data_IF_039680370341
#
_entry.id   IF_039680370341
#
_cell.length_a   1.000
_cell.length_b   1.000
_cell.length_c   1.000
_cell.angle_alpha   90.00
_cell.angle_beta   90.00
_cell.angle_gamma   90.00
#
_symmetry.space_group_name_H-M   'P 1'
#
loop_
_entity.id
_entity.type
_entity.pdbx_description
1 polymer ?
#
# COMPACT_ATOMS: atom_id res chain seq x y z
N UNK A 1 75.89 20.40 76.59
CA UNK A 1 74.48 19.75 77.38
C UNK A 1 73.74 21.32 76.92
N UNK A 2 73.12 20.89 76.07
CA UNK A 2 72.78 21.96 75.11
C UNK A 2 71.51 21.93 74.83
N UNK A 3 70.36 23.24 74.65
CA UNK A 3 69.06 23.28 74.61
C UNK A 3 68.25 22.56 75.24
N UNK A 4 67.17 23.17 76.08
CA UNK A 4 66.09 24.25 76.10
C UNK A 4 64.94 24.45 74.95
N UNK A 5 63.96 24.81 75.38
CA UNK A 5 62.60 25.21 74.52
C UNK A 5 61.39 24.08 74.61
N UNK A 6 60.42 24.06 76.01
CA UNK A 6 58.98 25.00 75.65
C UNK A 6 58.54 23.81 73.99
N UNK A 7 57.56 23.08 74.49
CA UNK A 7 56.07 22.56 73.56
C UNK A 7 54.89 21.99 74.43
N UNK A 8 54.72 23.13 75.11
CA UNK A 8 53.05 23.55 75.56
C UNK A 8 52.56 23.78 74.07
N UNK A 9 52.10 23.16 73.26
CA UNK A 9 51.46 22.89 72.19
C UNK A 9 50.18 22.49 72.42
N UNK A 10 49.03 23.49 72.25
CA UNK A 10 47.65 23.04 72.02
C UNK A 10 47.43 21.60 72.15
N UNK A 11 46.31 21.53 73.28
CA UNK A 11 45.17 20.27 72.63
C UNK A 11 44.06 21.62 72.09
N UNK A 12 44.37 21.65 70.69
CA UNK A 12 43.15 22.20 69.96
C UNK A 12 41.92 21.18 69.81
N UNK A 13 40.93 21.86 70.16
CA UNK A 13 39.66 20.75 69.89
C UNK A 13 39.48 20.60 68.46
N UNK A 14 39.21 19.64 67.89
CA UNK A 14 39.12 19.26 66.51
C UNK A 14 37.83 20.30 66.34
N UNK A 15 38.14 21.17 65.11
CA UNK A 15 36.74 22.24 64.95
C UNK A 15 35.63 21.39 64.13
N UNK A 16 34.16 21.08 65.45
CA UNK A 16 33.22 20.60 64.91
C UNK A 16 32.38 20.83 64.36
N UNK A 17 33.12 21.68 62.71
CA UNK A 17 32.57 22.20 61.57
C UNK A 17 32.97 21.62 60.35
N UNK A 18 33.24 20.51 60.12
CA UNK A 18 33.37 19.76 58.62
C UNK A 18 32.44 18.97 58.54
N UNK A 19 31.46 19.01 59.04
CA UNK A 19 29.98 17.84 58.92
C UNK A 19 28.94 18.65 57.90
N UNK A 20 28.98 19.83 57.53
CA UNK A 20 27.96 20.81 56.93
C UNK A 20 28.00 21.14 55.66
N UNK A 21 29.22 21.40 54.91
CA UNK A 21 29.63 21.64 53.61
C UNK A 21 29.50 20.49 52.69
N UNK A 22 29.57 19.05 52.86
CA UNK A 22 29.47 18.19 51.85
C UNK A 22 27.85 17.69 52.20
N UNK A 23 26.86 17.78 52.88
CA UNK A 23 25.62 17.94 52.62
C UNK A 23 25.02 18.97 51.86
N UNK A 24 25.41 20.04 51.41
CA UNK A 24 25.28 20.78 50.66
C UNK A 24 25.60 20.69 49.06
N UNK A 25 26.79 20.41 49.04
CA UNK A 25 27.14 19.89 47.68
C UNK A 25 26.87 18.70 47.04
N UNK A 26 26.09 17.47 48.36
CA UNK A 26 25.43 16.12 47.70
C UNK A 26 23.77 16.48 47.10
N UNK A 27 23.08 18.10 48.13
CA UNK A 27 22.19 18.40 47.73
C UNK A 27 21.89 19.05 46.35
N UNK A 28 23.19 19.99 46.06
CA UNK A 28 22.59 20.65 44.64
C UNK A 28 23.51 19.94 43.67
N UNK A 29 24.25 18.59 43.73
CA UNK A 29 24.33 17.77 43.01
C UNK A 29 23.08 17.04 42.48
N UNK A 30 22.35 16.45 44.01
CA UNK A 30 21.12 15.98 43.41
C UNK A 30 20.28 16.70 43.05
N UNK A 31 19.98 18.00 43.26
CA UNK A 31 19.15 18.92 42.33
C UNK A 31 19.50 18.73 41.16
N UNK A 32 20.53 18.68 40.72
CA UNK A 32 21.41 18.62 38.99
C UNK A 32 20.97 17.47 38.72
N UNK A 33 21.06 16.15 39.34
CA UNK A 33 20.84 14.86 38.75
C UNK A 33 19.32 14.73 38.50
N UNK A 34 18.49 15.58 39.63
CA UNK A 34 16.94 15.53 39.08
C UNK A 34 16.25 16.06 38.33
N UNK A 35 16.88 17.50 37.61
CA UNK A 35 17.18 18.38 36.40
C UNK A 35 16.98 17.54 35.01
N UNK A 36 18.66 17.04 35.18
CA UNK A 36 18.62 15.89 34.03
C UNK A 36 18.12 14.80 33.95
N UNK A 37 17.49 14.19 34.61
CA UNK A 37 16.41 13.18 34.80
C UNK A 37 15.26 13.46 34.20
N UNK A 38 14.73 14.94 34.77
CA UNK A 38 13.13 15.30 34.07
C UNK A 38 13.43 15.56 32.94
N UNK A 39 14.83 16.05 32.08
CA UNK A 39 14.78 16.52 30.87
C UNK A 39 14.89 14.92 30.11
N UNK A 40 15.91 14.22 30.40
CA UNK A 40 15.48 12.80 29.75
C UNK A 40 13.97 12.01 29.97
N UNK A 41 13.30 12.11 30.83
CA UNK A 41 12.08 11.53 31.38
C UNK A 41 11.23 11.94 30.35
N UNK A 42 11.13 13.73 29.91
CA UNK A 42 10.23 13.91 28.56
C UNK A 42 10.38 13.73 27.50
N UNK A 43 12.31 13.75 26.85
CA UNK A 43 12.19 13.15 25.78
C UNK A 43 12.11 11.49 25.45
N UNK A 44 11.59 10.92 26.64
CA UNK A 44 11.90 9.65 26.64
C UNK A 44 10.05 8.71 25.73
N UNK A 45 10.66 8.67 24.52
CA UNK A 45 9.63 7.92 23.50
C UNK A 45 8.53 7.29 24.20
N UNK A 46 7.47 6.59 23.70
CA UNK A 46 6.43 5.49 23.90
C UNK A 46 6.55 4.67 23.60
N UNK A 47 6.65 3.60 24.83
CA UNK A 47 6.50 2.34 24.65
C UNK A 47 5.81 1.59 22.99
N UNK A 48 4.70 2.24 22.57
CA UNK A 48 4.13 1.68 21.33
C UNK A 48 5.61 1.91 20.24
N UNK A 49 6.06 3.37 20.45
CA UNK A 49 7.11 3.46 19.27
C UNK A 49 8.46 3.19 19.31
N UNK A 50 8.71 2.47 20.80
CA UNK A 50 9.71 1.50 20.94
C UNK A 50 10.05 0.18 20.37
N UNK A 51 8.36 -0.23 20.43
CA UNK A 51 7.85 -1.95 20.09
C UNK A 51 8.15 -1.43 18.26
N UNK A 52 7.53 -0.17 17.72
CA UNK A 52 7.77 -0.34 16.12
C UNK A 52 9.06 -0.08 15.35
N UNK A 53 9.97 0.01 16.75
CA UNK A 53 11.33 0.37 16.00
C UNK A 53 11.97 -0.81 16.68
N UNK A 54 11.38 -1.96 17.08
CA UNK A 54 12.16 -3.21 16.99
C UNK A 54 12.66 -3.09 18.56
N UNK A 55 13.15 -2.12 19.41
CA UNK A 55 13.53 -1.85 21.04
C UNK A 55 13.04 -2.73 21.47
N UNK A 56 11.81 -2.69 21.58
CA UNK A 56 11.33 -3.98 22.89
C UNK A 56 10.51 -5.07 21.67
N UNK A 57 10.46 -6.00 22.23
CA UNK A 57 10.61 -7.33 21.03
C UNK A 57 9.09 -8.21 21.49
N UNK A 58 9.04 -7.17 23.28
CA UNK A 58 7.24 -8.05 23.92
C UNK A 58 6.20 -7.21 22.73
N UNK A 59 5.60 -8.09 22.76
CA UNK A 59 4.27 -7.26 22.36
C UNK A 59 3.45 -7.23 23.67
N UNK A 60 2.32 -6.26 23.43
CA UNK A 60 1.84 -6.11 24.80
C UNK A 60 0.81 -6.99 25.53
N UNK A 61 0.92 -8.03 26.37
CA UNK A 61 0.43 -9.31 26.98
C UNK A 61 1.82 -10.80 26.85
N UNK A 62 2.91 -10.42 26.34
CA UNK A 62 3.77 -11.73 26.51
C UNK A 62 5.09 -11.01 27.78
N UNK A 63 4.64 -12.15 28.57
CA UNK A 63 5.99 -12.51 30.07
C UNK A 63 7.28 -12.19 29.58
N UNK A 64 8.08 -10.92 29.44
CA UNK A 64 9.88 -10.85 29.36
C UNK A 64 10.35 -11.94 29.34
N UNK A 65 10.34 -13.21 29.93
CA UNK A 65 11.12 -14.50 29.90
C UNK A 65 10.38 -15.86 28.52
N UNK A 66 9.49 -15.18 28.27
CA UNK A 66 9.09 -15.75 27.28
C UNK A 66 9.22 -15.31 25.77
N UNK A 67 9.95 -14.15 25.35
CA UNK A 67 9.93 -13.26 24.29
C UNK A 67 11.41 -13.89 23.58
N UNK A 68 12.21 -14.31 23.88
CA UNK A 68 13.25 -14.92 23.28
C UNK A 68 12.31 -16.62 22.92
N UNK A 69 12.09 -17.42 23.61
CA UNK A 69 11.09 -18.97 22.96
C UNK A 69 10.20 -18.51 22.06
N UNK A 70 9.54 -17.39 21.70
CA UNK A 70 8.60 -16.91 21.26
C UNK A 70 9.44 -16.54 19.79
N UNK A 71 10.16 -15.60 19.93
CA UNK A 71 10.90 -15.05 18.75
C UNK A 71 11.20 -16.60 18.27
N UNK A 72 11.84 -17.82 18.63
CA UNK A 72 12.45 -18.73 18.10
C UNK A 72 11.96 -19.42 17.45
N UNK A 73 10.27 -19.56 18.15
CA UNK A 73 9.33 -20.11 17.80
C UNK A 73 9.04 -19.45 16.26
N UNK A 74 8.56 -18.04 16.23
CA UNK A 74 8.34 -17.52 15.25
C UNK A 74 9.23 -17.63 13.74
N UNK A 75 10.90 -17.93 13.91
CA UNK A 75 11.71 -17.84 13.26
C UNK A 75 11.32 -19.43 12.71
N UNK A 76 11.42 -20.68 13.57
CA UNK A 76 11.32 -21.47 13.09
C UNK A 76 10.15 -22.14 12.13
N UNK A 77 8.62 -21.56 12.61
CA UNK A 77 7.63 -21.31 11.46
C UNK A 77 8.35 -20.61 10.13
N UNK A 78 8.54 -19.93 10.38
CA UNK A 78 9.08 -18.73 9.44
C UNK A 78 10.19 -19.81 8.11
N UNK A 79 10.76 -20.36 8.93
CA UNK A 79 11.65 -21.51 8.13
C UNK A 79 10.80 -22.62 7.36
N UNK A 80 10.00 -23.27 8.45
CA UNK A 80 9.16 -24.27 7.88
C UNK A 80 8.46 -23.47 6.42
N UNK A 81 7.50 -22.91 6.33
CA UNK A 81 7.02 -21.85 5.50
C UNK A 81 8.01 -21.51 4.57
N UNK A 82 9.13 -20.86 4.53
CA UNK A 82 10.19 -21.05 3.73
C UNK A 82 10.19 -22.20 2.91
N UNK A 83 10.78 -23.17 3.72
CA UNK A 83 10.94 -24.77 3.17
C UNK A 83 10.10 -25.49 2.30
N UNK A 84 8.36 -24.98 2.68
CA UNK A 84 7.39 -25.75 2.01
C UNK A 84 7.51 -24.56 0.73
N UNK A 85 7.95 -23.25 0.32
CA UNK A 85 7.57 -22.09 -0.64
C UNK A 85 8.86 -22.63 -1.51
N UNK A 86 10.07 -23.35 -1.18
CA UNK A 86 11.06 -23.63 -1.98
C UNK A 86 10.59 -25.10 -2.69
N UNK A 87 9.94 -25.80 -1.68
CA UNK A 87 9.83 -27.12 -2.34
C UNK A 87 8.84 -26.93 -3.61
N UNK A 88 8.25 -26.01 -3.75
CA UNK A 88 6.87 -25.34 -4.56
C UNK A 88 7.16 -24.57 -5.80
N UNK A 89 8.36 -24.19 -5.68
CA UNK A 89 9.11 -23.08 -6.67
C UNK A 89 8.80 -23.61 -7.86
N UNK A 90 7.85 -22.59 -8.68
CA UNK A 90 8.04 -22.97 -10.36
C UNK A 90 9.10 -22.80 -10.98
N UNK A 91 8.91 -23.23 -12.16
CA UNK A 91 10.88 -23.44 -12.80
C UNK A 91 10.31 -21.87 -13.68
N UNK A 92 11.52 -21.82 -14.07
CA UNK A 92 11.50 -20.47 -14.76
C UNK A 92 10.56 -21.21 -16.59
N UNK A 93 11.00 -22.03 -16.87
CA UNK A 93 9.64 -22.52 -18.32
C UNK A 93 8.41 -21.72 -17.60
N UNK A 94 8.14 -22.94 -16.40
CA UNK A 94 6.50 -22.59 -16.33
C UNK A 94 6.07 -21.08 -16.11
N UNK A 95 7.05 -20.58 -15.55
CA UNK A 95 6.81 -18.81 -15.11
C UNK A 95 7.27 -18.08 -17.10
N UNK A 96 7.40 -18.59 -17.74
CA UNK A 96 7.51 -18.03 -19.42
C UNK A 96 5.94 -18.70 -19.89
N UNK A 97 5.84 -20.05 -19.70
CA UNK A 97 4.71 -20.62 -20.34
C UNK A 97 3.21 -19.96 -19.74
N UNK A 98 3.47 -19.37 -17.97
CA UNK A 98 2.04 -18.29 -17.95
C UNK A 98 2.34 -16.60 -17.81
N UNK A 99 3.44 -16.56 -19.03
CA UNK A 99 3.51 -15.01 -19.38
C UNK A 99 3.90 -14.11 -18.32
N UNK A 100 4.53 -14.66 -17.19
CA UNK A 100 4.75 -14.11 -16.16
C UNK A 100 6.04 -13.33 -16.09
N UNK A 101 7.02 -14.18 -16.37
CA UNK A 101 7.87 -13.90 -16.94
C UNK A 101 8.51 -13.12 -18.22
N UNK A 102 8.54 -12.52 -19.24
CA UNK A 102 9.14 -12.31 -20.30
C UNK A 102 10.56 -13.04 -21.39
N UNK A 103 10.02 -13.97 -22.16
CA UNK A 103 11.04 -14.95 -22.55
C UNK A 103 12.11 -13.83 -23.65
N UNK A 104 12.22 -12.78 -23.15
CA UNK A 104 12.94 -11.86 -24.32
C UNK A 104 14.50 -12.17 -24.65
N UNK A 105 14.73 -13.05 -23.51
CA UNK A 105 16.80 -12.82 -23.15
C UNK A 105 17.28 -11.60 -22.58
N UNK A 106 16.73 -10.85 -22.31
CA UNK A 106 17.05 -9.37 -22.38
C UNK A 106 17.58 -9.48 -20.61
N UNK A 107 18.07 -8.91 -20.11
CA UNK A 107 18.39 -8.26 -18.88
C UNK A 107 17.37 -7.76 -18.22
N UNK A 108 16.83 -7.88 -16.77
CA UNK A 108 15.79 -7.94 -16.24
C UNK A 108 15.68 -5.93 -16.07
N UNK A 109 16.98 -5.41 -16.30
CA UNK A 109 16.40 -3.63 -16.52
C UNK A 109 15.99 -3.47 -17.57
N UNK A 110 16.33 -4.30 -19.29
CA UNK A 110 16.04 -3.58 -20.07
C UNK A 110 14.79 -4.74 -20.73
N UNK A 111 14.24 -5.64 -20.01
CA UNK A 111 13.07 -6.13 -20.31
C UNK A 111 11.81 -5.51 -20.47
N UNK A 112 12.03 -4.36 -19.91
CA UNK A 112 10.37 -3.60 -20.06
C UNK A 112 10.54 -2.65 -21.64
N UNK A 113 12.17 -1.93 -21.48
CA UNK A 113 12.13 -1.24 -22.74
C UNK A 113 12.32 -2.03 -24.05
N UNK A 114 12.41 -3.73 -23.14
CA UNK A 114 12.28 -4.54 -24.91
C UNK A 114 10.38 -4.23 -25.24
N UNK A 115 10.00 -4.89 -24.15
CA UNK A 115 8.52 -5.36 -24.09
C UNK A 115 7.77 -4.01 -25.40
N UNK A 116 8.01 -2.94 -24.63
CA UNK A 116 7.44 -1.44 -25.15
C UNK A 116 7.97 -1.42 -26.38
N UNK A 117 9.40 -1.73 -26.97
CA UNK A 117 9.62 -1.71 -28.44
C UNK A 117 9.11 -2.63 -29.33
N UNK A 118 8.76 -4.11 -28.67
CA UNK A 118 8.23 -4.81 -29.33
C UNK A 118 7.04 -4.48 -30.01
N UNK A 119 6.25 -4.13 -28.81
CA UNK A 119 5.09 -3.74 -28.83
C UNK A 119 4.32 -2.67 -30.00
N UNK A 120 5.54 -1.44 -30.17
CA UNK A 120 5.21 -0.19 -30.98
C UNK A 120 5.70 -0.96 -32.71
N UNK A 121 7.05 -1.90 -32.33
CA UNK A 121 6.62 -2.70 -33.80
C UNK A 121 6.07 -3.45 -34.55
N UNK A 122 5.12 -3.96 -33.30
CA UNK A 122 3.26 -4.97 -33.86
C UNK A 122 2.83 -3.75 -34.09
N UNK A 123 2.25 -2.71 -33.21
CA UNK A 123 1.42 -1.58 -33.67
C UNK A 123 1.74 -1.32 -34.68
N UNK A 124 3.12 -0.74 -35.18
CA UNK A 124 3.06 -0.13 -36.68
C UNK A 124 3.27 -0.97 -37.68
N UNK A 125 3.69 -2.48 -37.62
CA UNK A 125 3.11 -3.15 -38.43
C UNK A 125 1.50 -4.00 -38.70
N UNK A 126 0.93 -3.66 -37.86
CA UNK A 126 -0.63 -4.07 -37.93
C UNK A 126 -0.96 -2.33 -38.65
N UNK A 127 -0.66 -1.27 -37.89
CA UNK A 127 -1.16 0.13 -38.83
C UNK A 127 -0.89 -0.22 -40.14
N UNK A 128 0.24 -0.68 -40.87
CA UNK A 128 0.06 -0.68 -42.23
C UNK A 128 -0.53 -1.84 -42.88
N UNK A 129 -0.54 -2.76 -42.37
CA UNK A 129 -1.42 -4.20 -42.79
C UNK A 129 -2.85 -3.48 -42.84
N UNK A 130 -3.71 -2.75 -42.06
CA UNK A 130 -4.62 -2.53 -41.43
C UNK A 130 -4.92 -1.17 -43.26
N UNK A 131 -3.93 -0.70 -42.97
CA UNK A 131 -4.15 0.86 -44.13
C UNK A 131 -4.26 -0.21 -45.31
N UNK A 132 -3.63 -1.48 -45.66
CA UNK A 132 -3.52 -1.99 -46.91
C UNK A 132 -4.56 -3.45 -47.07
N UNK A 133 -5.97 -2.90 -46.21
CA UNK A 133 -6.67 -3.58 -45.97
C UNK A 133 -7.64 -3.65 -47.58
N UNK A 134 -7.88 -4.80 -48.46
CA UNK A 134 -9.07 -4.76 -49.45
C UNK A 134 -10.11 -4.66 -49.52
N UNK A 135 -10.51 -3.78 -50.07
CA UNK A 135 -12.23 -3.56 -50.35
C UNK A 135 -12.89 -4.67 -50.58
N UNK A 136 -14.49 -4.57 -50.23
CA UNK A 136 -14.95 -5.61 -50.56
C UNK A 136 -15.31 -6.41 -51.45
N UNK A 137 -15.26 -5.58 -52.81
CA UNK A 137 -14.96 -5.87 -54.32
C UNK A 137 -14.14 -6.32 -54.47
N UNK A 138 -12.96 -6.20 -54.07
CA UNK A 138 -11.77 -6.91 -54.13
C UNK A 138 -11.76 -8.03 -53.47
N UNK A 139 -12.36 -8.73 -52.77
CA UNK A 139 -12.40 -9.56 -52.41
C UNK A 139 -13.92 -10.76 -52.65
N UNK A 140 -14.61 -10.16 -53.35
CA UNK A 140 -15.80 -10.86 -54.31
C UNK A 140 -15.24 -11.49 -55.20
N UNK A 141 -13.79 -10.45 -56.10
CA UNK A 141 -13.39 -10.32 -57.42
C UNK A 141 -12.19 -11.58 -56.94
N UNK A 142 -11.91 -11.87 -55.78
CA UNK A 142 -11.17 -13.34 -55.28
C UNK A 142 -11.62 -13.75 -55.11
N UNK A 143 -13.01 -13.88 -55.27
CA UNK A 143 -13.76 -15.71 -54.49
C UNK A 143 -13.92 -15.87 -53.46
N UNK A 144 -13.18 -14.86 -52.32
CA UNK A 144 -13.69 -14.98 -50.87
C UNK A 144 -14.25 -14.66 -50.31
N UNK A 145 -15.23 -13.82 -50.69
CA UNK A 145 -16.98 -13.25 -50.63
C UNK A 145 -17.88 -13.70 -51.73
N UNK A 146 -18.88 -14.78 -51.50
CA UNK A 146 -19.85 -14.91 -52.41
C UNK A 146 -20.82 -13.45 -52.57
N UNK A 147 -20.94 -13.14 -53.66
CA UNK A 147 -21.64 -11.70 -54.37
C UNK A 147 -23.63 -12.32 -54.65
N UNK A 148 -23.76 -13.41 -53.40
CA UNK A 148 -24.87 -13.57 -53.96
C UNK A 148 -25.78 -12.85 -53.26
N UNK A 149 -26.47 -12.74 -54.78
CA UNK A 149 -27.94 -12.14 -54.15
C UNK A 149 -28.61 -12.83 -53.37
N UNK A 150 -28.77 -14.20 -53.70
CA UNK A 150 -29.54 -15.02 -52.67
C UNK A 150 -29.48 -14.81 -51.60
N UNK A 151 -28.42 -14.62 -50.64
CA UNK A 151 -27.52 -14.08 -49.58
C UNK A 151 -28.57 -12.86 -48.93
N UNK A 152 -28.17 -11.64 -50.16
CA UNK A 152 -28.80 -10.53 -49.77
C UNK A 152 -30.30 -10.59 -49.88
N UNK A 153 -30.84 -11.26 -50.68
CA UNK A 153 -32.25 -11.62 -50.76
C UNK A 153 -33.27 -11.87 -49.15
N UNK A 154 -32.44 -12.85 -49.41
CA UNK A 154 -32.66 -13.55 -47.90
C UNK A 154 -32.59 -12.75 -46.62
N UNK A 155 -31.87 -12.35 -46.57
CA UNK A 155 -31.23 -11.29 -45.19
C UNK A 155 -32.25 -10.02 -45.90
N UNK A 156 -32.82 -9.44 -46.56
CA UNK A 156 -33.71 -8.59 -46.86
C UNK A 156 -35.40 -8.79 -46.24
N UNK A 157 -35.14 -9.75 -46.78
CA UNK A 157 -36.51 -10.90 -46.82
C UNK A 157 -36.58 -10.97 -44.96
N UNK A 158 -35.70 -11.84 -44.36
CA UNK A 158 -35.54 -11.89 -42.96
C UNK A 158 -35.98 -10.62 -41.76
N UNK A 159 -35.14 -9.10 -42.31
CA UNK A 159 -35.42 -7.52 -41.82
C UNK A 159 -37.01 -7.26 -42.40
N UNK A 160 -37.07 -7.81 -43.72
CA UNK A 160 -38.95 -7.66 -44.32
C UNK A 160 -39.95 -7.70 -42.89
N UNK A 161 -39.75 -9.46 -42.92
CA UNK A 161 -40.31 -9.99 -42.12
C UNK A 161 -40.47 -9.58 -40.21
N UNK A 162 -39.07 -9.33 -40.55
CA UNK A 162 -38.54 -9.18 -38.77
C UNK A 162 -39.57 -7.59 -38.60
N UNK A 163 -39.92 -6.38 -39.66
CA UNK A 163 -40.56 -5.05 -40.00
C UNK A 163 -42.26 -5.35 -39.77
N UNK A 164 -42.30 -6.65 -40.08
CA UNK A 164 -43.86 -6.68 -40.41
C UNK A 164 -44.11 -7.54 -39.45
N UNK A 165 -43.46 -8.35 -38.42
CA UNK A 165 -44.04 -9.05 -37.11
C UNK A 165 -44.07 -7.79 -36.16
N UNK A 166 -42.81 -6.46 -36.20
CA UNK A 166 -42.75 -5.58 -35.53
C UNK A 166 -43.65 -4.29 -35.68
N UNK A 167 -44.20 -4.26 -36.61
CA UNK A 167 -45.70 -3.11 -36.52
C UNK A 167 -46.80 -4.15 -36.46
N UNK A 168 -47.02 -5.48 -36.09
CA UNK A 168 -48.35 -5.95 -35.68
C UNK A 168 -48.31 -5.43 -34.45
N UNK A 169 -47.37 -5.04 -33.84
CA UNK A 169 -47.52 -5.20 -31.83
C UNK A 169 -48.24 -3.84 -31.84
N UNK A 170 -48.12 -2.57 -32.24
CA UNK A 170 -49.25 -1.44 -32.46
C UNK A 170 -50.73 -1.30 -32.23
N UNK A 171 -51.89 -2.35 -32.50
CA UNK A 171 -52.94 -2.26 -32.75
C UNK A 171 -53.54 -3.16 -31.66
N UNK A 172 -53.97 -3.15 -30.32
CA UNK A 172 -55.16 -2.94 -29.65
C UNK A 172 -54.88 -3.86 -28.01
N UNK A 173 -54.76 -3.10 -27.51
CA UNK A 173 -56.39 -3.41 -26.05
C UNK A 173 -55.63 -2.03 -24.80
N UNK A 174 -56.62 -1.12 -24.69
CA UNK A 174 -57.11 -0.92 -23.25
C UNK A 174 -56.89 -1.35 -22.48
N UNK A 175 -56.82 0.20 -21.56
CA UNK A 175 -56.89 0.23 -20.22
C UNK A 175 -57.91 -1.30 -19.20
N UNK A 176 -56.99 -1.97 -18.68
CA UNK A 176 -58.02 -1.66 -16.91
C UNK A 176 -56.93 -1.86 -16.00
N UNK A 177 -58.22 -0.49 -14.87
CA UNK A 177 -57.18 -0.35 -13.83
C UNK A 177 -57.33 -1.22 -12.47
N UNK A 178 -55.98 -1.67 -12.21
CA UNK A 178 -56.19 -1.74 -10.78
C UNK A 178 -55.71 -3.30 -10.29
N UNK A 179 -54.55 -3.80 -9.91
CA UNK A 179 -54.90 -4.77 -8.95
C UNK A 179 -53.56 -5.59 -8.90
N UNK A 180 -52.55 -5.87 -8.31
CA UNK A 180 -51.96 -7.43 -8.07
C UNK A 180 -50.82 -7.80 -9.00
N UNK A 181 -49.38 -7.51 -8.10
CA UNK A 181 -48.26 -8.25 -8.61
C UNK A 181 -48.81 -9.88 -8.55
N UNK A 182 -47.49 -10.45 -9.13
CA UNK A 182 -46.29 -10.98 -8.78
C UNK A 182 -45.18 -11.05 -9.76
N UNK A 183 -44.13 -10.57 -8.36
CA UNK A 183 -42.44 -11.47 -8.46
C UNK A 183 -42.15 -11.96 -9.91
N UNK A 184 -41.39 -11.14 -10.87
CA UNK A 184 -40.50 -11.29 -11.39
C UNK A 184 -39.60 -10.45 -11.87
N UNK A 185 -39.60 -8.99 -11.28
CA UNK A 185 -38.67 -8.00 -11.80
C UNK A 185 -38.04 -7.81 -10.86
N UNK A 186 -37.90 -8.30 -9.49
CA UNK A 186 -36.83 -7.79 -8.24
C UNK A 186 -35.75 -8.88 -8.86
N UNK A 187 -35.30 -9.16 -9.03
CA UNK A 187 -33.78 -9.97 -9.10
C UNK A 187 -32.99 -8.99 -10.07
N UNK A 188 -33.73 -8.73 -11.78
CA UNK A 188 -33.04 -7.82 -12.75
C UNK A 188 -33.31 -6.44 -12.35
N UNK A 189 -34.10 -5.72 -11.37
CA UNK A 189 -34.14 -4.53 -11.06
C UNK A 189 -33.29 -4.31 -9.93
N UNK A 190 -33.62 -5.25 -9.19
CA UNK A 190 -32.49 -5.27 -8.03
C UNK A 190 -31.30 -5.93 -8.59
N UNK A 191 -30.16 -6.00 -9.34
CA UNK A 191 -29.03 -6.47 -9.71
C UNK A 191 -28.70 -5.10 -10.39
N UNK A 192 -29.52 -4.44 -11.25
CA UNK A 192 -29.34 -2.80 -12.14
C UNK A 192 -29.15 -2.01 -11.05
N UNK A 193 -30.61 -1.86 -9.68
CA UNK A 193 -30.16 -1.05 -8.74
C UNK A 193 -29.41 -1.57 -7.48
N UNK A 194 -28.66 -2.77 -7.62
CA UNK A 194 -27.43 -2.86 -6.56
C UNK A 194 -26.01 -2.38 -7.57
N UNK A 195 -26.05 -2.63 -8.91
CA UNK A 195 -25.07 -2.29 -9.64
C UNK A 195 -25.18 -0.72 -9.58
N UNK A 196 -26.35 -0.27 -9.76
CA UNK A 196 -26.70 1.20 -9.75
C UNK A 196 -26.08 2.08 -8.70
N UNK A 197 -26.52 1.05 -7.50
CA UNK A 197 -25.65 1.66 -5.96
C UNK A 197 -24.26 1.22 -5.22
N UNK A 198 -23.78 0.14 -6.28
CA UNK A 198 -22.29 0.26 -6.49
C UNK A 198 -21.29 1.50 -7.09
N UNK A 199 -22.60 2.06 -8.29
CA UNK A 199 -21.65 3.09 -8.97
C UNK A 199 -22.38 4.17 -8.29
N UNK A 200 -23.43 4.71 -7.43
CA UNK A 200 -23.68 5.28 -7.26
C UNK A 200 -23.17 5.65 -5.54
N UNK A 201 -23.03 4.29 -5.14
CA UNK A 201 -22.57 4.93 -3.59
C UNK A 201 -21.02 5.09 -3.72
N UNK A 202 -20.29 5.08 -5.06
CA UNK A 202 -19.25 5.70 -5.28
C UNK A 202 -19.34 7.35 -5.16
N UNK A 203 -19.26 7.86 -4.11
CA UNK A 203 -19.41 9.11 -3.76
C UNK A 203 -18.32 9.84 -4.36
N UNK A 204 -19.38 10.59 -5.56
CA UNK A 204 -18.72 11.80 -6.19
C UNK A 204 -18.04 12.68 -4.74
N UNK A 205 -16.58 12.38 -5.21
CA UNK A 205 -15.65 13.60 -5.04
C UNK A 205 -15.22 14.82 -6.01
N UNK A 206 -16.44 16.21 -6.02
CA UNK A 206 -16.33 16.55 -6.67
C UNK A 206 -14.97 17.62 -6.18
N UNK A 207 -13.91 17.47 -7.08
CA UNK A 207 -12.26 17.49 -6.76
C UNK A 207 -12.37 19.06 -6.13
N UNK A 208 -11.91 18.98 -4.80
CA UNK A 208 -11.50 20.61 -4.19
C UNK A 208 -10.35 20.55 -5.03
N UNK A 209 -10.30 21.87 -6.16
CA UNK A 209 -9.60 22.55 -6.42
C UNK A 209 -8.11 22.98 -5.12
N UNK A 210 -7.05 22.81 -5.31
CA UNK A 210 -6.04 22.43 -4.14
C UNK A 210 -5.93 23.75 -2.96
N UNK A 211 -6.22 23.01 -1.51
CA UNK A 211 -5.80 23.95 -0.72
C UNK A 211 -6.39 23.81 0.65
N UNK A 212 -7.58 21.97 0.43
CA UNK A 212 -7.93 21.69 1.67
C UNK A 212 -7.22 20.94 2.27
N UNK A 213 -6.57 21.14 3.60
CA UNK A 213 -5.76 20.40 4.52
C UNK A 213 -6.81 19.04 4.70
N UNK A 214 -5.44 18.00 4.95
CA UNK A 214 -5.39 16.40 4.86
C UNK A 214 -6.36 16.29 6.15
N UNK A 215 -6.67 16.63 6.81
CA UNK A 215 -7.13 16.14 8.30
C UNK A 215 -9.36 16.02 7.74
N UNK A 216 -9.48 16.60 6.99
CA UNK A 216 -10.72 16.39 6.89
C UNK A 216 -11.14 14.92 5.83
N UNK A 217 -10.46 14.86 4.88
CA UNK A 217 -10.66 13.65 4.26
C UNK A 217 -10.49 12.79 5.46
N UNK A 218 -9.64 12.63 6.30
CA UNK A 218 -9.66 11.33 7.34
C UNK A 218 -10.90 10.96 7.76
N UNK A 219 -11.29 12.32 8.36
CA UNK A 219 -12.58 12.09 9.31
C UNK A 219 -13.75 11.99 8.49
N UNK A 220 -13.75 11.51 7.65
CA UNK A 220 -15.29 11.76 6.39
C UNK A 220 -15.36 9.64 5.93
N UNK A 221 -14.16 9.58 6.04
CA UNK A 221 -13.62 7.83 5.66
C UNK A 221 -13.69 7.05 6.61
N UNK A 222 -13.72 7.35 8.02
CA UNK A 222 -14.09 6.31 9.39
C UNK A 222 -15.80 6.75 9.39
N UNK A 223 -16.47 7.77 8.88
CA UNK A 223 -17.54 7.61 9.08
C UNK A 223 -18.66 7.07 8.76
N UNK A 224 -18.16 5.82 7.59
CA UNK A 224 -19.06 5.82 6.38
C UNK A 224 -18.25 4.05 5.84
N UNK A 225 -17.51 3.76 6.06
CA UNK A 225 -16.99 2.19 5.92
C UNK A 225 -16.95 1.51 7.39
N UNK A 226 -17.89 0.74 7.72
CA UNK A 226 -18.11 -0.07 8.67
C UNK A 226 -17.60 -1.15 8.31
N UNK A 227 -16.09 -1.19 8.71
CA UNK A 227 -15.00 -1.85 9.16
C UNK A 227 -15.23 -2.95 10.53
N UNK A 228 -14.92 -4.38 10.39
CA UNK A 228 -14.46 -4.80 11.84
C UNK A 228 -13.84 -3.94 12.49
N UNK A 229 -14.29 -3.84 13.72
CA UNK A 229 -13.42 -3.36 14.46
C UNK A 229 -12.17 -4.38 15.20
N UNK A 230 -11.16 -4.21 13.96
CA UNK A 230 -9.54 -4.81 14.62
C UNK A 230 -8.70 -4.60 13.97
N UNK A 231 -8.43 -3.83 12.88
CA UNK A 231 -7.64 -3.49 11.92
C UNK A 231 -6.79 -2.21 11.76
N UNK A 232 -6.58 -1.74 13.33
CA UNK A 232 -5.92 -0.45 13.80
C UNK A 232 -4.51 -1.01 14.14
N UNK A 233 -4.55 -2.43 14.06
CA UNK A 233 -3.02 -2.80 14.45
C UNK A 233 -1.82 -3.19 13.41
N UNK A 234 -2.10 -3.22 12.00
CA UNK A 234 -1.46 -3.44 10.98
C UNK A 234 -0.90 -2.30 10.28
N UNK A 235 -1.22 -1.05 10.13
CA UNK A 235 -0.16 0.48 9.72
C UNK A 235 -0.10 1.37 10.60
N UNK A 236 1.36 1.52 10.78
CA UNK A 236 1.35 3.03 11.48
C UNK A 236 1.40 4.00 9.58
N UNK A 237 0.83 4.98 9.92
CA UNK A 237 0.96 5.66 8.88
C UNK A 237 1.99 7.01 8.06
N UNK A 238 2.49 6.81 7.79
CA UNK A 238 3.86 7.40 7.20
C UNK A 238 3.14 8.97 7.14
N UNK A 239 3.35 10.24 7.77
CA UNK A 239 3.42 11.31 7.71
C UNK A 239 4.68 12.04 7.48
N UNK A 240 4.07 12.56 6.32
CA UNK A 240 5.66 12.98 5.90
C UNK A 240 6.25 14.17 6.28
N UNK A 241 7.52 14.53 6.22
CA UNK A 241 8.20 15.67 6.29
C UNK A 241 8.38 16.71 4.73
N UNK A 242 7.66 17.48 4.35
CA UNK A 242 8.42 18.51 4.03
C UNK A 242 9.65 18.74 4.31
N UNK A 243 10.58 19.60 3.00
CA UNK A 243 11.65 20.75 3.43
C UNK A 243 12.60 20.46 4.17
N UNK A 244 13.64 19.91 3.71
CA UNK A 244 14.69 20.29 3.90
C UNK A 244 15.73 20.13 2.41
N UNK A 245 15.88 21.29 1.90
CA UNK A 245 17.24 21.31 1.15
C UNK A 245 18.49 21.59 1.87
N UNK A 246 19.56 20.44 1.60
CA UNK A 246 20.62 20.73 2.42
C UNK A 246 21.38 19.72 1.29
N UNK A 247 22.22 20.54 0.66
CA UNK A 247 23.49 19.97 -0.58
C UNK A 247 24.28 19.14 0.08
N UNK A 248 24.60 18.08 -0.61
CA UNK A 248 25.65 17.37 0.18
C UNK A 248 27.19 17.19 -0.75
N UNK A 249 27.64 17.41 -0.85
CA UNK A 249 29.11 17.52 -1.07
C UNK A 249 30.05 16.20 -1.54
N UNK A 250 29.81 15.78 -2.67
CA UNK A 250 30.71 14.68 -3.40
C UNK A 250 32.24 14.36 -2.44
N UNK A 251 32.46 13.23 -1.64
CA UNK A 251 33.56 12.80 -1.00
C UNK A 251 34.28 11.79 -1.69
N UNK A 252 34.49 12.10 -3.27
CA UNK A 252 35.11 10.85 -3.48
C UNK A 252 36.48 10.14 -2.97
N UNK A 253 36.45 8.80 -2.26
CA UNK A 253 37.19 8.08 -1.90
C UNK A 253 37.60 6.64 -2.12
N UNK A 254 37.98 6.52 -3.36
CA UNK A 254 38.99 5.20 -3.89
C UNK A 254 39.45 4.83 -2.78
N UNK A 255 39.67 3.68 -2.23
CA UNK A 255 40.61 2.79 -1.78
C UNK A 255 40.93 1.67 -3.16
N UNK A 256 42.09 1.99 -3.22
CA UNK A 256 43.07 0.85 -3.81
C UNK A 256 43.35 -0.02 -3.35
N UNK A 257 43.20 -1.19 -3.32
CA UNK A 257 43.58 -2.62 -2.80
C UNK A 257 45.00 -2.90 -3.74
N UNK A 258 46.38 -3.02 -3.40
CA UNK A 258 47.31 -4.28 -4.27
C UNK A 258 47.35 -4.80 -3.55
#
# INVERSE_FOLDING_TARGET
>A
MEAAAERSAALEDPPAEAGVAGATEDRRTASSRRDSLDERLCRRPSLDQLVERGVIKASTGVSPGLVAKQAELEKSMRRDSLAQALDRRASAEELLQRNILKGTGVSARLAEASEALELDMRRSSLSHALLARPSISELQTRGILEDSPTVRAAAAQEEADRIELGMESSESLALPESGGGPRASIAKQSLLAKAKAMIRGGRGGTYPTATATSSEFMRKCERTCRWPKNVSRLYPAARGREGATGAVPLGHRWVSFA
#
